data_IF_660519070777
#
_entry.id   IF_660519070777
#
_cell.length_a   1.000
_cell.length_b   1.000
_cell.length_c   1.000
_cell.angle_alpha   90.00
_cell.angle_beta   90.00
_cell.angle_gamma   90.00
#
_symmetry.space_group_name_H-M   'P 1'
#
loop_
_entity.id
_entity.type
_entity.pdbx_description
1 polymer ?
#
# COMPACT_ATOMS: atom_id res chain seq x y z
N UNK A 1 -27.98 41.86 -9.45
CA UNK A 1 -27.51 42.67 -10.96
C UNK A 1 -28.10 44.08 -10.84
N UNK A 2 -28.37 44.73 -9.42
CA UNK A 2 -28.63 46.36 -9.84
C UNK A 2 -28.02 47.36 -9.65
N UNK A 3 -27.06 47.31 -10.67
CA UNK A 3 -25.83 48.63 -10.60
C UNK A 3 -25.81 49.08 -12.05
N UNK A 4 -26.29 50.87 -11.64
CA UNK A 4 -26.54 51.49 -13.19
C UNK A 4 -25.04 51.38 -13.90
N UNK A 5 -25.39 50.93 -15.16
CA UNK A 5 -24.16 50.80 -16.25
C UNK A 5 -23.34 51.82 -16.59
N UNK A 6 -23.51 53.45 -16.48
CA UNK A 6 -23.06 54.49 -16.78
C UNK A 6 -21.50 54.39 -15.42
N UNK A 7 -21.67 53.31 -13.90
CA UNK A 7 -20.53 53.66 -13.44
C UNK A 7 -19.53 52.34 -14.14
N UNK A 8 -19.84 51.42 -14.63
CA UNK A 8 -18.54 50.30 -15.31
C UNK A 8 -18.22 51.47 -16.49
N UNK A 9 -18.64 52.30 -17.31
CA UNK A 9 -17.62 52.85 -18.49
C UNK A 9 -16.88 54.02 -17.91
N UNK A 10 -16.52 54.58 -16.47
CA UNK A 10 -16.06 55.56 -15.75
C UNK A 10 -14.83 55.16 -14.93
N UNK A 11 -14.60 53.75 -15.46
CA UNK A 11 -13.48 53.38 -14.82
C UNK A 11 -13.26 53.19 -13.30
N UNK A 12 -14.20 53.97 -12.31
CA UNK A 12 -13.82 54.06 -10.88
C UNK A 12 -14.09 52.55 -10.18
N UNK A 13 -14.15 51.47 -10.65
CA UNK A 13 -14.32 50.34 -10.29
C UNK A 13 -13.00 49.97 -9.92
N UNK A 14 -11.92 50.06 -10.36
CA UNK A 14 -10.59 49.88 -10.13
C UNK A 14 -9.89 50.75 -9.02
N UNK A 15 -10.54 50.94 -8.30
CA UNK A 15 -10.02 51.93 -7.12
C UNK A 15 -11.23 51.71 -6.19
N UNK A 16 -12.09 51.26 -5.97
CA UNK A 16 -13.35 50.98 -4.94
C UNK A 16 -12.77 50.03 -3.31
N UNK A 17 -12.62 50.74 -2.04
CA UNK A 17 -12.44 49.87 -1.45
C UNK A 17 -12.94 48.62 -0.95
N UNK A 18 -13.72 48.14 -1.97
CA UNK A 18 -14.86 47.14 -1.88
C UNK A 18 -14.04 46.25 -3.04
N UNK A 19 -13.32 46.54 -3.76
CA UNK A 19 -12.87 45.40 -5.12
C UNK A 19 -11.21 45.19 -4.43
N UNK A 20 -10.71 45.72 -3.61
CA UNK A 20 -9.17 45.54 -3.19
C UNK A 20 -9.67 44.40 -2.12
N UNK A 21 -10.88 44.72 -1.16
CA UNK A 21 -11.08 43.75 -0.19
C UNK A 21 -11.01 42.35 -0.89
N UNK A 22 -11.91 42.40 -1.80
CA UNK A 22 -12.55 41.14 -2.72
C UNK A 22 -11.34 40.08 -3.32
N UNK A 23 -10.11 40.61 -4.00
CA UNK A 23 -9.16 40.74 -4.29
C UNK A 23 -8.24 39.93 -3.83
N UNK A 24 -8.35 40.73 -2.06
CA UNK A 24 -7.22 40.16 -0.97
C UNK A 24 -7.69 38.83 -0.03
N UNK A 25 -9.18 38.55 -0.60
CA UNK A 25 -9.91 37.47 -0.05
C UNK A 25 -9.52 36.24 -1.25
N UNK A 26 -9.66 36.31 -2.30
CA UNK A 26 -9.71 35.93 -3.31
C UNK A 26 -8.32 35.26 -3.33
N UNK A 27 -7.05 35.78 -3.17
CA UNK A 27 -5.54 35.90 -2.66
C UNK A 27 -5.61 34.85 -1.56
N UNK A 28 -6.26 34.86 -0.40
CA UNK A 28 -5.93 34.18 0.77
C UNK A 28 -6.45 32.76 0.08
N UNK A 29 -7.88 32.64 -0.18
CA UNK A 29 -8.59 31.19 -0.72
C UNK A 29 -7.48 30.57 -1.54
N UNK A 30 -7.02 31.24 -2.60
CA UNK A 30 -5.95 30.66 -3.46
C UNK A 30 -4.76 30.02 -2.76
N UNK A 31 -4.06 30.96 -1.96
CA UNK A 31 -2.47 30.75 -0.90
C UNK A 31 -3.20 29.34 -0.17
N UNK A 32 -4.57 29.42 0.25
CA UNK A 32 -5.11 28.45 1.31
C UNK A 32 -5.14 27.09 0.89
N UNK A 33 -5.47 26.90 -0.60
CA UNK A 33 -5.88 26.13 -1.33
C UNK A 33 -4.54 25.43 -1.92
N UNK A 34 -3.62 26.09 -2.45
CA UNK A 34 -2.49 26.03 -2.63
C UNK A 34 -1.12 24.63 -1.62
N UNK A 35 -1.72 25.36 -0.35
CA UNK A 35 -1.05 25.10 0.65
C UNK A 35 -1.10 24.17 1.61
N UNK A 36 -2.86 23.73 1.20
CA UNK A 36 -3.50 22.10 1.57
C UNK A 36 -3.01 21.10 0.00
N UNK A 37 -3.20 21.55 -0.64
CA UNK A 37 -2.63 20.76 -1.43
C UNK A 37 -0.80 20.55 -1.52
N UNK A 38 0.03 21.13 -1.09
CA UNK A 38 1.39 20.90 -1.30
C UNK A 38 1.38 20.21 0.09
N UNK A 39 0.53 20.44 1.31
CA UNK A 39 1.08 19.67 2.52
C UNK A 39 0.43 18.11 2.32
N UNK A 40 -0.62 17.56 1.42
CA UNK A 40 -1.11 16.70 0.98
C UNK A 40 -0.52 15.47 -0.01
N UNK A 41 0.56 16.51 -1.34
CA UNK A 41 1.26 15.94 -1.80
C UNK A 41 2.58 15.56 -0.78
N UNK A 42 2.95 16.36 -0.12
CA UNK A 42 4.43 15.74 1.10
C UNK A 42 4.12 15.12 1.85
N UNK A 43 2.65 14.78 2.27
CA UNK A 43 2.15 13.40 2.98
C UNK A 43 2.04 12.49 2.34
N UNK A 44 1.59 12.70 1.13
CA UNK A 44 1.32 11.09 0.21
C UNK A 44 2.71 10.51 -0.21
N UNK A 45 3.56 11.47 -0.55
CA UNK A 45 5.29 11.28 -1.18
C UNK A 45 5.72 10.63 0.22
N UNK A 46 5.69 10.75 0.97
CA UNK A 46 6.15 10.39 2.01
C UNK A 46 5.42 9.38 2.82
N UNK A 47 4.06 8.92 2.65
CA UNK A 47 3.88 7.99 2.92
C UNK A 47 3.85 6.66 2.04
N UNK A 48 4.49 7.12 0.59
CA UNK A 48 4.70 6.08 -0.45
C UNK A 48 5.60 5.75 -0.43
N UNK A 49 6.65 6.44 0.25
CA UNK A 49 8.21 6.27 0.31
C UNK A 49 8.36 5.42 2.02
N UNK A 50 7.30 5.50 3.05
CA UNK A 50 7.13 4.75 3.76
C UNK A 50 7.15 3.53 3.90
N UNK A 51 5.95 3.33 2.51
CA UNK A 51 5.74 1.94 2.08
C UNK A 51 6.53 0.84 1.22
N UNK A 52 7.20 1.81 0.71
CA UNK A 52 8.33 1.29 0.12
C UNK A 52 9.61 0.75 0.57
N UNK A 53 9.60 1.30 1.94
CA UNK A 53 10.70 0.95 2.84
C UNK A 53 10.84 0.07 3.72
N UNK A 54 9.29 -0.50 4.26
CA UNK A 54 9.03 -1.19 5.36
C UNK A 54 8.90 -2.52 4.15
N UNK A 55 9.70 -3.26 5.14
CA UNK A 55 9.77 -5.22 5.03
C UNK A 55 8.36 -5.80 4.95
N UNK A 56 8.43 -6.62 4.18
CA UNK A 56 6.98 -7.50 3.88
C UNK A 56 7.23 -8.58 4.83
N UNK A 57 8.25 -8.88 5.12
CA UNK A 57 8.22 -9.72 6.16
C UNK A 57 7.97 -11.27 5.56
N UNK A 58 8.51 -11.42 4.17
CA UNK A 58 8.37 -12.33 3.05
C UNK A 58 9.52 -11.63 2.02
N UNK A 59 10.40 -13.03 1.54
CA UNK A 59 11.34 -12.87 0.35
C UNK A 59 10.12 -13.00 -0.83
N UNK A 60 10.85 -11.74 -1.91
CA UNK A 60 9.78 -12.00 -2.59
C UNK A 60 10.42 -11.74 -4.43
N UNK A 61 12.14 -11.45 -4.00
CA UNK A 61 12.84 -11.61 -5.26
C UNK A 61 13.44 -12.68 -5.76
N UNK A 62 13.08 -12.65 -7.33
CA UNK A 62 13.47 -13.86 -7.74
C UNK A 62 12.56 -15.06 -7.63
N UNK A 63 11.10 -14.56 -7.37
CA UNK A 63 10.41 -15.35 -7.39
C UNK A 63 8.99 -15.74 -8.73
N UNK A 64 9.22 -17.14 -9.22
CA UNK A 64 8.42 -17.06 -10.30
C UNK A 64 7.04 -18.00 -9.88
N UNK A 65 6.11 -17.51 -10.21
CA UNK A 65 4.81 -17.94 -10.35
C UNK A 65 4.02 -18.38 -11.18
N UNK A 66 3.46 -19.06 -10.91
CA UNK A 66 2.74 -19.96 -12.23
C UNK A 66 1.42 -20.53 -11.57
N UNK A 67 0.37 -19.84 -12.29
CA UNK A 67 -0.78 -19.99 -12.03
C UNK A 67 -1.63 -21.63 -12.19
N UNK A 68 -2.02 -22.39 -11.53
CA UNK A 68 -2.67 -23.52 -12.14
C UNK A 68 -3.96 -23.63 -12.57
N UNK A 69 -4.01 -24.33 -13.84
CA UNK A 69 -5.36 -24.03 -14.29
C UNK A 69 -6.50 -24.66 -13.76
N UNK A 70 -7.56 -24.61 -13.36
CA UNK A 70 -8.81 -25.00 -12.07
C UNK A 70 -8.90 -26.27 -11.98
N UNK A 71 -10.14 -27.19 -11.23
CA UNK A 71 -10.07 -28.29 -11.52
C UNK A 71 -9.76 -29.25 -12.83
N UNK A 72 -8.63 -29.90 -12.08
CA UNK A 72 -8.60 -31.07 -13.31
C UNK A 72 -8.04 -32.41 -12.46
N UNK A 73 -8.92 -33.60 -12.92
CA UNK A 73 -9.07 -34.73 -12.51
C UNK A 73 -7.29 -34.95 -12.41
N UNK A 74 -7.34 -35.96 -11.59
CA UNK A 74 -5.61 -36.15 -10.68
C UNK A 74 -4.02 -34.95 -10.75
N UNK A 75 -4.80 -33.94 -10.44
CA UNK A 75 -4.25 -32.75 -10.54
C UNK A 75 -2.94 -33.14 -9.61
N UNK A 76 -3.57 -33.21 -8.37
CA UNK A 76 -2.58 -33.50 -7.11
C UNK A 76 -1.15 -34.18 -7.74
N UNK A 77 -1.23 -35.46 -8.38
CA UNK A 77 -0.63 -36.45 -8.58
C UNK A 77 0.57 -35.77 -9.63
N UNK A 78 0.02 -35.22 -10.70
CA UNK A 78 0.39 -34.37 -12.19
C UNK A 78 1.13 -33.11 -11.37
N UNK A 79 1.10 -32.68 -10.12
CA UNK A 79 1.70 -31.47 -9.67
C UNK A 79 2.61 -31.90 -9.10
N UNK A 80 2.73 -33.02 -8.03
CA UNK A 80 4.12 -33.07 -7.49
C UNK A 80 5.17 -33.87 -8.26
N UNK A 81 5.01 -34.28 -9.72
CA UNK A 81 5.63 -35.25 -10.68
C UNK A 81 6.12 -33.55 -11.44
N UNK A 82 5.44 -32.56 -11.65
CA UNK A 82 6.07 -31.78 -12.09
C UNK A 82 6.87 -30.89 -10.81
N UNK A 83 6.85 -30.96 -9.80
CA UNK A 83 7.08 -30.19 -8.74
C UNK A 83 8.88 -30.92 -8.67
N UNK A 84 9.01 -32.17 -8.59
CA UNK A 84 10.06 -32.60 -8.71
C UNK A 84 10.84 -32.53 -9.87
N UNK A 85 10.13 -32.42 -11.26
CA UNK A 85 10.81 -31.76 -12.21
C UNK A 85 11.42 -30.58 -12.24
N UNK A 86 10.88 -30.01 -11.52
CA UNK A 86 11.19 -28.26 -11.54
C UNK A 86 12.25 -27.99 -10.86
N UNK A 87 11.97 -28.69 -9.50
CA UNK A 87 13.13 -28.49 -8.22
C UNK A 87 14.20 -29.04 -9.26
N UNK A 88 14.54 -30.08 -9.69
CA UNK A 88 16.03 -30.35 -10.87
C UNK A 88 16.57 -29.46 -11.67
N UNK A 89 16.42 -28.19 -11.77
CA UNK A 89 16.40 -27.50 -12.70
C UNK A 89 17.98 -26.81 -12.23
N UNK A 90 18.85 -26.23 -12.23
CA UNK A 90 20.14 -25.83 -12.10
C UNK A 90 19.92 -24.53 -11.50
N UNK A 91 18.81 -23.65 -11.89
CA UNK A 91 18.21 -22.30 -11.68
C UNK A 91 17.32 -22.09 -10.49
N UNK A 92 17.19 -23.08 -10.07
CA UNK A 92 15.61 -23.05 -9.33
C UNK A 92 16.20 -23.52 -7.73
N UNK A 93 16.12 -22.94 -6.50
CA UNK A 93 16.72 -23.05 -5.43
C UNK A 93 15.67 -23.66 -4.48
N UNK A 94 14.07 -23.27 -4.59
CA UNK A 94 13.16 -24.39 -3.90
C UNK A 94 12.12 -23.66 -4.91
N UNK A 95 11.24 -24.86 -4.51
CA UNK A 95 9.63 -25.08 -5.32
C UNK A 95 8.46 -25.26 -3.74
N UNK A 96 7.40 -24.25 -4.23
CA UNK A 96 6.64 -24.74 -3.23
C UNK A 96 5.00 -24.29 -4.08
N UNK A 97 3.93 -25.42 -3.59
CA UNK A 97 2.64 -24.82 -3.67
C UNK A 97 2.01 -24.35 -2.74
N UNK A 98 1.01 -23.76 -3.22
CA UNK A 98 0.32 -22.94 -2.30
C UNK A 98 -1.84 -22.57 -2.27
N UNK A 99 -2.45 -22.28 -2.09
CA UNK A 99 -3.74 -21.49 -1.87
C UNK A 99 -3.65 -20.36 -2.41
N UNK A 100 -2.51 -19.09 -1.92
CA UNK A 100 -2.65 -17.70 -2.28
C UNK A 100 -0.81 -17.90 -1.86
N UNK A 101 -0.18 -16.65 -2.89
CA UNK A 101 0.95 -15.88 -2.69
C UNK A 101 1.02 -14.82 -1.69
N UNK A 102 2.07 -14.35 -1.12
CA UNK A 102 1.88 -13.29 -0.13
C UNK A 102 1.98 -11.78 -1.52
N UNK A 103 1.00 -11.32 -0.68
CA UNK A 103 0.88 -10.23 -1.41
C UNK A 103 -0.56 -10.28 -1.94
N UNK A 104 -0.98 -11.70 -2.25
CA UNK A 104 -2.67 -11.62 -2.55
C UNK A 104 -3.90 -12.24 -1.68
N UNK A 105 -4.76 -11.67 -1.42
CA UNK A 105 -5.55 -11.61 -0.43
C UNK A 105 -6.21 -13.44 -0.92
N UNK A 106 -6.27 -14.38 0.66
CA UNK A 106 -6.81 -15.17 0.96
C UNK A 106 -8.12 -15.25 0.62
N UNK A 107 -8.65 -16.17 -0.39
CA UNK A 107 -9.75 -16.40 -0.89
C UNK A 107 -10.59 -16.97 0.30
N UNK A 108 -10.30 -18.03 0.65
CA UNK A 108 -10.67 -18.35 2.16
C UNK A 108 -10.55 -18.30 3.54
N UNK A 109 -11.43 -17.93 4.43
CA UNK A 109 -11.78 -17.86 5.72
C UNK A 109 -12.65 -19.22 6.11
N UNK A 110 -12.23 -19.36 7.40
CA UNK A 110 -12.95 -20.56 8.03
C UNK A 110 -13.13 -20.05 9.16
N UNK A 111 -14.08 -20.73 10.41
CA UNK A 111 -14.74 -20.00 11.67
C UNK A 111 -13.92 -20.78 12.77
N UNK A 112 -12.74 -20.59 13.18
CA UNK A 112 -12.13 -21.55 14.25
C UNK A 112 -11.87 -21.22 15.53
N UNK A 113 -11.51 -22.20 16.01
CA UNK A 113 -11.62 -21.74 17.78
C UNK A 113 -10.46 -22.52 18.30
N UNK A 114 -10.14 -21.78 19.67
CA UNK A 114 -9.53 -22.80 20.56
C UNK A 114 -10.56 -23.80 21.05
N UNK A 115 -9.68 -25.01 21.20
CA UNK A 115 -10.86 -26.55 21.62
C UNK A 115 -10.78 -26.32 23.18
N UNK A 116 -10.40 -25.60 24.39
CA UNK A 116 -10.15 -24.86 25.54
C UNK A 116 -11.15 -23.96 25.83
N UNK A 117 -11.35 -22.65 24.48
CA UNK A 117 -12.20 -21.77 24.92
C UNK A 117 -13.35 -21.93 25.60
N UNK A 118 -12.80 -21.78 26.79
CA UNK A 118 -14.82 -21.34 27.67
C UNK A 118 -15.76 -20.19 26.99
N UNK A 119 -15.58 -19.54 26.01
CA UNK A 119 -16.68 -18.70 25.66
C UNK A 119 -16.99 -19.31 24.23
N UNK A 120 -16.62 -19.97 23.77
CA UNK A 120 -16.67 -21.14 22.61
C UNK A 120 -17.03 -19.79 21.61
N UNK A 121 -16.56 -18.92 21.35
CA UNK A 121 -16.75 -17.99 20.15
C UNK A 121 -15.65 -18.12 19.19
N UNK A 122 -16.08 -18.52 18.01
CA UNK A 122 -15.76 -18.62 16.65
C UNK A 122 -14.91 -17.52 16.63
N UNK A 123 -13.78 -17.27 15.79
CA UNK A 123 -13.78 -16.08 15.15
C UNK A 123 -13.38 -16.59 13.42
N UNK A 124 -13.32 -15.82 12.61
CA UNK A 124 -12.53 -15.77 11.25
C UNK A 124 -11.24 -15.63 10.37
N UNK A 125 -10.58 -16.90 10.63
CA UNK A 125 -9.17 -16.89 9.87
C UNK A 125 -8.98 -16.90 8.46
N UNK A 126 -8.02 -16.20 8.02
CA UNK A 126 -7.90 -16.95 6.75
C UNK A 126 -6.82 -18.34 6.86
N UNK A 127 -7.43 -18.96 5.93
CA UNK A 127 -6.96 -20.53 5.77
C UNK A 127 -6.48 -20.65 4.36
N UNK A 128 -4.66 -20.89 4.37
CA UNK A 128 -3.78 -20.94 2.89
C UNK A 128 -3.63 -22.31 3.11
N UNK A 129 -3.86 -23.25 2.32
CA UNK A 129 -3.41 -24.38 2.10
C UNK A 129 -1.84 -24.30 1.49
N UNK A 130 -1.33 -24.90 1.81
CA UNK A 130 0.36 -24.82 1.84
C UNK A 130 1.46 -25.92 1.42
N UNK A 131 2.39 -26.87 0.92
CA UNK A 131 3.31 -27.69 1.23
C UNK A 131 4.04 -27.50 2.66
N UNK A 132 4.66 -28.25 3.03
CA UNK A 132 5.95 -27.73 3.91
C UNK A 132 7.23 -27.17 3.53
N UNK A 133 7.17 -26.83 2.06
CA UNK A 133 8.27 -25.59 1.68
C UNK A 133 7.86 -24.42 1.48
N UNK A 134 6.59 -24.13 1.91
CA UNK A 134 6.24 -22.42 1.70
C UNK A 134 6.72 -21.94 2.73
N UNK A 135 6.87 -21.97 3.87
CA UNK A 135 7.35 -20.88 5.09
C UNK A 135 8.82 -20.79 4.74
N UNK A 136 9.61 -21.59 4.23
CA UNK A 136 10.84 -21.59 3.76
C UNK A 136 11.39 -20.96 2.67
N UNK A 137 10.52 -21.17 1.49
CA UNK A 137 10.20 -20.88 0.21
C UNK A 137 10.50 -19.28 0.50
N UNK A 138 9.53 -18.54 1.05
CA UNK A 138 8.93 -17.28 1.30
C UNK A 138 9.82 -16.39 2.38
N UNK A 139 11.02 -17.33 3.34
CA UNK A 139 11.42 -17.27 4.09
C UNK A 139 10.98 -16.57 5.56
N UNK A 140 9.45 -16.95 5.10
CA UNK A 140 8.66 -16.56 6.75
C UNK A 140 9.53 -17.23 8.04
N UNK A 141 9.61 -16.38 8.94
CA UNK A 141 10.67 -16.69 10.18
C UNK A 141 9.92 -17.18 11.40
N UNK A 142 9.93 -18.78 11.42
CA UNK A 142 9.64 -19.05 12.56
C UNK A 142 9.90 -18.76 13.69
N UNK A 143 8.92 -18.12 14.78
CA UNK A 143 9.18 -17.41 16.16
C UNK A 143 9.11 -18.13 17.08
N UNK A 144 8.39 -19.59 16.97
CA UNK A 144 8.01 -20.48 18.41
C UNK A 144 7.34 -21.65 17.45
N UNK A 145 7.95 -23.24 18.00
CA UNK A 145 8.34 -24.17 17.48
C UNK A 145 8.87 -24.73 16.20
N UNK A 146 7.85 -25.13 14.97
CA UNK A 146 8.49 -26.04 13.90
C UNK A 146 7.74 -25.31 12.78
N UNK A 147 8.02 -25.61 11.71
CA UNK A 147 7.66 -25.47 10.38
C UNK A 147 6.81 -26.99 9.90
N UNK A 148 5.63 -27.19 9.55
CA UNK A 148 5.54 -28.47 8.60
C UNK A 148 7.04 -29.52 8.37
N UNK A 149 7.19 -30.58 8.46
CA UNK A 149 8.41 -31.57 7.77
C UNK A 149 7.89 -33.04 7.64
N UNK A 150 8.27 -33.63 6.36
CA UNK A 150 8.45 -35.16 6.28
C UNK A 150 8.67 -35.68 7.71
N UNK A 151 10.37 -34.90 8.12
CA UNK A 151 10.60 -36.21 9.36
C UNK A 151 10.28 -36.21 10.21
N UNK A 152 9.12 -35.62 10.56
CA UNK A 152 8.05 -35.69 11.80
C UNK A 152 7.36 -36.45 11.84
N UNK A 153 7.00 -37.21 10.55
CA UNK A 153 5.82 -38.21 10.34
C UNK A 153 4.58 -37.34 9.67
N UNK A 154 3.32 -37.69 9.70
CA UNK A 154 2.25 -36.77 9.27
C UNK A 154 1.78 -35.66 9.87
N UNK A 155 2.47 -34.86 9.04
CA UNK A 155 2.05 -33.12 9.42
C UNK A 155 0.32 -33.07 9.53
N UNK A 156 -0.22 -33.37 8.24
CA UNK A 156 -1.55 -33.27 8.03
C UNK A 156 -2.61 -32.75 8.66
N UNK A 157 -2.63 -33.14 10.02
CA UNK A 157 -3.47 -32.87 10.69
C UNK A 157 -2.72 -31.37 12.29
N UNK A 158 -2.10 -31.22 11.37
CA UNK A 158 -1.29 -29.80 12.02
C UNK A 158 -1.76 -28.62 11.15
N UNK A 159 -1.32 -27.32 12.18
CA UNK A 159 -0.84 -26.08 12.21
C UNK A 159 -0.04 -25.35 12.38
N UNK A 160 0.31 -24.67 11.03
CA UNK A 160 1.44 -23.71 11.50
C UNK A 160 0.59 -21.95 11.72
N UNK A 161 0.33 -21.02 12.45
CA UNK A 161 -0.14 -19.70 12.44
C UNK A 161 0.55 -18.54 12.65
N UNK A 162 0.14 -17.17 12.05
CA UNK A 162 1.02 -16.33 12.47
C UNK A 162 0.72 -15.44 14.29
N UNK A 163 1.36 -14.69 14.51
CA UNK A 163 1.47 -14.12 15.70
C UNK A 163 -0.12 -13.74 15.65
N UNK A 164 -0.93 -12.82 14.95
CA UNK A 164 -2.15 -12.37 14.63
C UNK A 164 -3.22 -13.29 15.18
N UNK A 165 -2.89 -14.75 14.75
CA UNK A 165 -3.93 -15.43 14.69
C UNK A 165 -3.80 -15.84 16.29
N UNK A 166 -2.28 -16.20 16.63
CA UNK A 166 -2.16 -16.32 18.16
C UNK A 166 -2.68 -15.64 18.92
N UNK A 167 -2.81 -14.28 19.07
CA UNK A 167 -3.53 -12.95 19.86
C UNK A 167 -5.02 -13.50 19.48
N UNK A 168 -5.60 -13.25 18.29
CA UNK A 168 -7.21 -13.76 18.22
C UNK A 168 -7.20 -14.76 18.79
N UNK A 169 -6.88 -16.21 19.17
CA UNK A 169 -7.16 -17.28 19.88
C UNK A 169 -6.99 -17.08 21.25
N UNK A 170 -6.67 -16.35 21.73
CA UNK A 170 -6.14 -15.32 22.72
C UNK A 170 -5.42 -15.99 24.07
N UNK A 171 -4.27 -16.53 23.12
CA UNK A 171 -3.04 -16.54 23.76
C UNK A 171 -2.31 -15.56 24.17
N UNK A 172 -1.81 -15.44 25.29
CA UNK A 172 -0.38 -14.61 26.06
C UNK A 172 1.04 -14.59 25.31
N UNK A 173 1.23 -15.85 24.62
CA UNK A 173 2.33 -16.37 24.39
C UNK A 173 2.55 -16.67 23.16
N UNK A 174 3.91 -16.79 22.07
CA UNK A 174 3.76 -17.83 21.12
C UNK A 174 4.18 -19.09 21.56
N UNK A 175 4.85 -19.04 22.66
CA UNK A 175 4.95 -20.68 22.95
C UNK A 175 3.69 -20.91 23.50
N UNK A 176 2.88 -20.24 24.36
CA UNK A 176 1.50 -21.18 25.06
C UNK A 176 0.56 -21.60 24.30
N UNK A 177 0.71 -21.26 22.50
CA UNK A 177 0.00 -21.70 21.47
C UNK A 177 0.61 -22.77 20.99
N UNK A 178 1.68 -23.24 20.85
CA UNK A 178 2.38 -24.74 20.69
C UNK A 178 1.92 -25.40 21.64
N UNK A 179 1.34 -26.93 20.59
CA UNK A 179 0.79 -28.20 21.34
C UNK A 179 -0.46 -27.63 21.67
N UNK A 180 -1.78 -26.62 21.79
CA UNK A 180 -2.60 -26.31 21.76
C UNK A 180 -3.78 -26.90 20.86
N UNK A 181 -4.96 -27.12 20.79
CA UNK A 181 -5.89 -28.13 19.97
C UNK A 181 -7.07 -26.52 19.50
N UNK A 182 -7.01 -26.83 18.25
CA UNK A 182 -7.82 -25.96 17.58
C UNK A 182 -8.98 -26.56 16.94
N UNK A 183 -10.11 -26.18 17.23
CA UNK A 183 -11.29 -26.51 16.16
C UNK A 183 -11.55 -26.19 14.54
N UNK A 184 -10.94 -26.55 13.99
CA UNK A 184 -11.39 -25.66 12.40
C UNK A 184 -12.11 -26.38 11.68
N UNK A 185 -12.86 -25.36 11.30
CA UNK A 185 -14.63 -25.78 10.54
C UNK A 185 -14.14 -26.68 9.23
N UNK A 186 -15.32 -27.77 8.81
CA UNK A 186 -15.23 -28.40 8.01
C UNK A 186 -13.82 -29.69 8.35
N UNK A 187 -12.96 -29.59 9.46
CA UNK A 187 -12.28 -30.99 9.78
C UNK A 187 -12.98 -31.69 10.79
N UNK A 188 -12.62 -33.00 11.27
CA UNK A 188 -13.95 -34.26 11.20
C UNK A 188 -13.09 -34.18 13.37
N UNK A 189 -11.65 -33.39 13.35
CA UNK A 189 -11.30 -33.47 14.63
C UNK A 189 -10.15 -32.38 14.64
N UNK A 190 -10.05 -31.68 16.29
CA UNK A 190 -9.04 -30.77 16.20
C UNK A 190 -8.31 -30.60 15.75
N UNK A 191 -7.49 -29.50 15.20
CA UNK A 191 -6.06 -30.10 14.91
C UNK A 191 -5.15 -29.39 15.75
N UNK A 192 -3.78 -29.77 15.43
CA UNK A 192 -2.62 -29.35 17.14
C UNK A 192 -2.19 -28.18 16.36
N UNK A 193 -2.14 -27.09 16.76
CA UNK A 193 -0.18 -25.70 16.58
C UNK A 193 0.95 -26.14 16.53
N UNK A 194 1.62 -26.72 15.88
CA UNK A 194 3.13 -26.61 15.66
C UNK A 194 3.89 -25.93 15.85
N UNK A 195 3.53 -24.78 14.84
CA UNK A 195 4.46 -23.65 14.59
C UNK A 195 3.87 -22.10 14.84
N UNK A 196 4.87 -20.95 15.06
CA UNK A 196 4.11 -19.71 14.97
C UNK A 196 5.16 -18.99 14.11
N UNK A 197 4.75 -18.37 13.04
CA UNK A 197 5.48 -17.65 12.25
C UNK A 197 5.23 -15.98 12.69
N UNK A 198 6.07 -15.03 12.50
CA UNK A 198 6.32 -13.74 12.38
C UNK A 198 4.80 -13.31 11.52
N UNK A 199 3.98 -12.21 12.33
CA UNK A 199 3.58 -11.84 11.30
C UNK A 199 4.32 -11.09 9.54
N UNK A 200 3.33 -11.29 8.73
CA UNK A 200 3.62 -11.15 7.18
C UNK A 200 2.83 -10.14 6.86
N UNK A 201 3.04 -9.50 5.95
CA UNK A 201 2.38 -8.78 4.56
C UNK A 201 1.26 -9.74 3.57
N UNK A 202 0.52 -10.60 3.74
CA UNK A 202 -0.02 -11.27 3.08
C UNK A 202 -1.20 -10.82 1.65
N UNK A 203 -1.70 -9.37 2.40
CA UNK A 203 -1.86 -8.06 1.20
C UNK A 203 -1.23 -7.57 1.08
N UNK A 204 -1.83 -5.97 0.61
CA UNK A 204 -0.29 -4.91 0.25
C UNK A 204 -0.24 -4.11 1.59
N UNK A 205 0.40 -3.86 2.11
CA UNK A 205 1.08 -3.04 3.19
C UNK A 205 -0.01 -1.95 3.91
N UNK A 206 -0.96 -1.36 2.80
CA UNK A 206 -2.21 -0.82 3.61
C UNK A 206 -2.81 -1.20 4.42
N UNK A 207 -2.94 -2.42 4.05
CA UNK A 207 -3.62 -3.09 5.32
C UNK A 207 -3.03 -4.08 6.39
N UNK A 208 -3.90 -4.09 7.46
CA UNK A 208 -3.51 -4.61 9.11
C UNK A 208 -3.24 -5.71 8.81
N UNK A 209 -1.91 -6.39 9.33
CA UNK A 209 -2.64 -8.08 9.89
C UNK A 209 -3.34 -8.95 9.97
N UNK A 210 -3.78 -10.16 9.12
CA UNK A 210 -4.59 -10.72 9.23
C UNK A 210 -4.51 -12.20 9.83
N UNK A 211 -5.07 -12.40 10.79
CA UNK A 211 -5.21 -13.68 11.63
C UNK A 211 -4.99 -15.02 10.18
N UNK A 212 -3.52 -15.65 10.04
CA UNK A 212 -3.68 -16.89 8.99
C UNK A 212 -3.21 -18.39 9.83
N UNK A 213 -4.32 -19.00 9.41
CA UNK A 213 -3.17 -20.57 9.23
C UNK A 213 -3.28 -21.07 8.45
N UNK A 214 -2.21 -21.61 8.20
CA UNK A 214 -1.41 -22.65 7.07
C UNK A 214 -1.41 -23.62 7.43
N UNK A 215 -2.28 -24.55 6.69
CA UNK A 215 -2.60 -26.04 6.70
C UNK A 215 -2.00 -26.43 5.18
N UNK A 216 -2.17 -28.07 6.07
CA UNK A 216 -1.21 -28.93 5.31
C UNK A 216 -2.12 -28.92 4.09
N UNK A 217 -1.75 -29.04 2.49
CA UNK A 217 -2.56 -28.65 1.32
C UNK A 217 -3.18 -29.85 1.24
N UNK A 218 -2.96 -31.53 1.67
CA UNK A 218 -3.58 -32.22 1.38
C UNK A 218 -4.40 -32.50 2.22
N UNK A 219 -4.97 -31.88 3.61
CA UNK A 219 -5.94 -32.03 4.66
C UNK A 219 -7.31 -31.65 4.35
N UNK A 220 -7.55 -30.44 3.29
CA UNK A 220 -8.94 -30.21 3.21
C UNK A 220 -9.07 -30.39 1.58
N UNK A 221 -9.66 -31.06 1.11
CA UNK A 221 -9.82 -31.69 -0.44
C UNK A 221 -10.01 -30.35 -1.22
N UNK A 222 -10.75 -29.48 -1.01
CA UNK A 222 -11.75 -28.34 -1.71
C UNK A 222 -11.30 -27.20 -1.53
N UNK A 223 -9.70 -26.98 -0.13
CA UNK A 223 -8.98 -25.95 -0.09
C UNK A 223 -8.26 -25.82 -2.05
N UNK A 224 -8.39 -24.85 -2.43
CA UNK A 224 -7.96 -24.68 -3.94
C UNK A 224 -6.32 -24.87 -3.69
N UNK A 225 -5.19 -25.27 -4.56
CA UNK A 225 -4.05 -25.14 -4.65
C UNK A 225 -4.04 -24.31 -5.93
N UNK A 226 -3.65 -23.05 -5.94
CA UNK A 226 -3.78 -21.98 -7.02
C UNK A 226 -2.89 -22.05 -7.87
N UNK A 227 -1.39 -21.99 -6.76
CA UNK A 227 -0.25 -21.87 -7.64
C UNK A 227 0.96 -22.70 -7.13
N UNK A 228 2.06 -22.41 -7.78
CA UNK A 228 3.16 -23.31 -7.96
C UNK A 228 4.52 -21.57 -7.89
N UNK A 229 4.97 -21.43 -6.63
CA UNK A 229 6.16 -20.92 -6.72
C UNK A 229 7.80 -21.27 -6.83
N UNK A 230 8.44 -20.51 -7.61
CA UNK A 230 9.67 -21.10 -7.77
C UNK A 230 10.72 -20.26 -7.35
N UNK A 231 11.26 -20.17 -6.36
CA UNK A 231 12.28 -19.35 -5.90
C UNK A 231 13.88 -19.47 -7.15
N UNK A 232 13.77 -19.03 -7.32
CA UNK A 232 15.65 -18.94 -8.35
C UNK A 232 16.90 -19.21 -7.14
N UNK A 233 17.68 -19.09 -8.02
CA UNK A 233 19.25 -18.76 -7.36
C UNK A 233 19.74 -17.81 -8.38
N UNK A 234 20.41 -18.16 -8.90
CA UNK A 234 21.17 -16.46 -9.54
C UNK A 234 20.70 -16.99 -11.26
N UNK A 235 20.61 -16.29 -12.33
CA UNK A 235 20.29 -16.64 -13.38
C UNK A 235 19.72 -15.87 -14.39
N UNK A 236 19.46 -15.96 -15.50
CA UNK A 236 18.48 -15.09 -16.02
C UNK A 236 16.82 -15.94 -16.12
N UNK A 237 16.23 -14.50 -15.47
CA UNK A 237 14.39 -15.07 -15.15
C UNK A 237 13.91 -15.85 -16.57
N UNK A 238 14.35 -15.27 -17.87
CA UNK A 238 14.25 -15.80 -19.11
C UNK A 238 14.34 -17.42 -19.25
N UNK A 239 15.84 -17.75 -19.00
CA UNK A 239 15.10 -19.40 -19.35
C UNK A 239 14.32 -20.13 -18.29
N UNK A 240 14.85 -20.04 -16.92
CA UNK A 240 13.77 -20.27 -16.14
C UNK A 240 12.80 -20.32 -16.98
N UNK A 241 12.16 -19.43 -17.28
CA UNK A 241 10.48 -19.23 -18.16
C UNK A 241 10.51 -20.50 -18.99
N UNK A 242 11.12 -20.15 -19.67
CA UNK A 242 11.33 -21.36 -21.16
C UNK A 242 11.25 -22.37 -20.80
N UNK A 243 12.22 -23.08 -19.71
CA UNK A 243 12.41 -24.46 -18.98
C UNK A 243 11.37 -24.92 -17.96
N UNK A 244 10.29 -24.02 -17.74
CA UNK A 244 9.34 -24.47 -16.78
C UNK A 244 7.78 -23.89 -17.63
N UNK A 245 8.23 -23.31 -19.02
CA UNK A 245 6.89 -23.36 -19.66
C UNK A 245 7.51 -24.89 -20.37
N UNK A 246 8.39 -25.67 -21.18
CA UNK A 246 8.74 -26.88 -21.75
C UNK A 246 7.87 -27.75 -20.46
N UNK A 247 8.37 -28.19 -19.23
CA UNK A 247 8.09 -28.68 -18.58
C UNK A 247 6.24 -28.51 -18.04
N UNK A 248 5.70 -27.46 -18.01
CA UNK A 248 4.43 -27.14 -18.46
C UNK A 248 4.19 -28.35 -19.42
N UNK A 249 3.98 -28.06 -20.33
CA UNK A 249 3.44 -27.96 -21.69
C UNK A 249 3.33 -29.90 -22.07
N UNK A 250 4.50 -30.44 -20.72
CA UNK A 250 4.40 -31.71 -20.73
C UNK A 250 3.35 -32.67 -20.02
N UNK A 251 2.55 -31.41 -18.77
CA UNK A 251 1.62 -31.78 -17.87
C UNK A 251 0.35 -31.05 -17.88
N UNK A 252 0.32 -30.63 -18.78
CA UNK A 252 -0.45 -29.44 -19.09
C UNK A 252 -0.70 -28.77 -20.80
N UNK A 253 -0.90 -29.52 -21.30
CA UNK A 253 -0.60 -28.85 -22.90
C UNK A 253 -1.76 -28.02 -23.46
N UNK A 254 -3.09 -28.44 -22.79
CA UNK A 254 -4.29 -28.02 -23.10
C UNK A 254 -4.51 -26.73 -22.17
N UNK A 255 -3.34 -26.17 -21.63
CA UNK A 255 -4.27 -25.10 -20.64
C UNK A 255 -2.87 -23.68 -20.52
N UNK A 256 -3.39 -22.88 -20.70
CA UNK A 256 -2.79 -21.59 -20.89
C UNK A 256 -1.31 -21.06 -19.95
N UNK A 257 -0.43 -21.35 -19.64
CA UNK A 257 0.60 -21.15 -19.13
C UNK A 257 0.85 -19.18 -18.35
N UNK A 258 0.25 -19.33 -17.43
CA UNK A 258 -0.31 -18.26 -16.96
C UNK A 258 0.98 -17.68 -15.87
N UNK A 259 1.59 -17.06 -15.77
CA UNK A 259 2.81 -16.60 -14.55
C UNK A 259 3.10 -15.02 -14.42
N UNK A 260 3.89 -14.81 -13.78
CA UNK A 260 4.47 -13.33 -13.04
C UNK A 260 5.60 -13.92 -12.47
N UNK A 261 5.98 -12.52 -12.25
CA UNK A 261 7.28 -12.49 -11.18
C UNK A 261 6.52 -11.84 -9.89
N UNK A 262 6.78 -12.29 -8.49
CA UNK A 262 6.36 -11.83 -7.01
C UNK A 262 7.18 -10.19 -6.88
N UNK A 263 8.25 -10.18 -7.25
CA UNK A 263 8.63 -8.48 -7.24
C UNK A 263 7.55 -7.42 -8.14
N UNK A 264 7.62 -8.01 -9.18
CA UNK A 264 6.64 -7.25 -10.27
C UNK A 264 5.37 -7.25 -9.95
N UNK A 265 4.38 -8.12 -9.36
CA UNK A 265 3.12 -8.33 -8.68
C UNK A 265 2.98 -7.42 -7.73
N UNK A 266 3.88 -6.89 -6.34
CA UNK A 266 4.22 -6.22 -5.73
C UNK A 266 4.07 -5.14 -6.55
N UNK A 267 5.21 -4.71 -7.29
CA UNK A 267 5.08 -3.10 -7.57
C UNK A 267 3.96 -2.97 -8.50
N UNK A 268 3.59 -3.80 -9.04
CA UNK A 268 2.09 -3.17 -9.68
C UNK A 268 1.15 -3.00 -8.81
N UNK A 269 0.90 -3.69 -7.26
CA UNK A 269 -0.34 -3.05 -6.55
C UNK A 269 -0.07 -1.35 -6.08
N UNK A 270 1.60 -0.88 -5.94
CA UNK A 270 1.66 0.21 -5.95
C UNK A 270 1.59 1.33 -7.18
N UNK A 271 1.65 0.94 -8.15
CA UNK A 271 1.89 1.62 -9.31
C UNK A 271 0.78 2.61 -9.51
N UNK A 272 -0.13 1.98 -9.23
CA UNK A 272 -1.51 2.77 -8.63
C UNK A 272 -1.74 4.32 -7.94
N UNK A 273 -0.90 3.82 -6.60
CA UNK A 273 -0.86 4.72 -5.54
C UNK A 273 0.04 6.22 -6.02
N UNK A 274 1.27 5.57 -6.77
CA UNK A 274 2.24 6.41 -7.77
C UNK A 274 1.58 6.95 -8.68
N UNK A 275 1.24 6.96 -9.27
CA UNK A 275 0.32 7.19 -10.28
C UNK A 275 -0.32 8.31 -10.12
N UNK A 276 -1.32 7.80 -8.92
CA UNK A 276 -2.07 8.98 -8.33
C UNK A 276 -1.24 10.15 -7.36
N UNK A 277 0.31 9.81 -6.75
CA UNK A 277 0.72 10.67 -5.88
C UNK A 277 1.38 12.16 -7.30
N UNK A 278 1.43 11.29 -8.33
CA UNK A 278 2.57 11.59 -9.29
C UNK A 278 1.07 13.08 -9.84
N UNK A 279 0.16 12.74 -10.00
CA UNK A 279 -1.34 13.53 -10.77
C UNK A 279 -1.67 14.63 -9.53
N UNK A 280 -1.14 14.08 -8.23
CA UNK A 280 -1.59 15.52 -7.48
C UNK A 280 -0.44 16.22 -7.42
N UNK A 281 0.78 15.85 -7.38
CA UNK A 281 2.39 16.38 -8.14
C UNK A 281 2.01 17.39 -9.00
N UNK A 282 1.73 17.31 -10.12
CA UNK A 282 1.22 18.04 -11.15
C UNK A 282 0.10 19.39 -10.66
N UNK A 283 -0.88 18.78 -9.83
CA UNK A 283 -1.72 19.57 -9.56
C UNK A 283 -1.54 20.86 -8.83
N UNK A 284 -0.44 20.21 -8.12
CA UNK A 284 -0.11 21.17 -6.43
C UNK A 284 1.08 22.19 -7.60
N UNK A 285 1.65 21.36 -8.47
CA UNK A 285 2.28 22.45 -9.22
C UNK A 285 1.62 23.89 -10.05
N UNK A 286 0.68 23.07 -10.61
CA UNK A 286 0.12 23.97 -11.43
C UNK A 286 -0.44 25.13 -10.62
N UNK A 287 -1.26 24.82 -9.48
CA UNK A 287 -1.61 25.86 -8.11
C UNK A 287 -0.94 26.17 -7.38
N UNK A 288 0.13 26.01 -7.37
CA UNK A 288 1.00 27.01 -7.03
C UNK A 288 1.77 27.94 -8.18
N UNK A 289 1.90 27.57 -9.66
CA UNK A 289 1.66 28.37 -10.53
C UNK A 289 1.08 29.62 -10.59
N UNK A 290 -0.14 29.21 -10.77
CA UNK A 290 -1.39 30.06 -10.79
C UNK A 290 -1.18 31.14 -9.34
N UNK A 291 -0.70 30.46 -7.94
CA UNK A 291 -0.94 31.44 -6.72
C UNK A 291 0.36 32.30 -7.02
N UNK A 292 1.69 31.95 -7.80
CA UNK A 292 2.43 33.01 -8.00
C UNK A 292 2.08 33.92 -9.12
N UNK A 293 1.38 33.58 -9.93
CA UNK A 293 0.92 34.75 -11.48
C UNK A 293 -0.61 35.86 -10.46
N UNK A 294 -1.22 35.08 -9.57
CA UNK A 294 -2.39 35.89 -8.46
C UNK A 294 -1.61 37.09 -7.85
N UNK A 295 -0.38 36.51 -7.39
CA UNK A 295 0.76 37.35 -6.43
C UNK A 295 1.27 38.55 -7.26
N UNK A 296 2.14 37.96 -8.20
CA UNK A 296 2.17 39.15 -9.28
C UNK A 296 1.73 39.96 -9.71
N UNK A 297 0.28 39.77 -9.78
CA UNK A 297 -0.61 40.75 -10.50
C UNK A 297 -1.24 41.29 -9.33
N UNK A 298 -0.89 40.94 -8.14
CA UNK A 298 -1.37 41.80 -7.05
C UNK A 298 -0.30 43.28 -7.00
N UNK A 299 1.11 42.54 -6.72
CA UNK A 299 1.87 43.57 -6.35
C UNK A 299 1.85 44.78 -8.06
N UNK A 300 2.09 44.20 -9.07
CA UNK A 300 1.83 45.05 -9.99
C UNK A 300 0.51 46.14 -9.60
N UNK A 301 -0.82 45.56 -9.58
CA UNK A 301 -1.49 46.74 -9.00
C UNK A 301 -1.10 47.45 -7.87
N UNK A 302 -0.84 47.49 -7.09
CA UNK A 302 -0.46 48.18 -5.62
C UNK A 302 0.57 48.94 -5.73
N UNK A 303 1.52 49.15 -6.86
CA UNK A 303 2.35 49.35 -7.41
C UNK A 303 2.22 50.45 -8.09
N UNK A 304 1.45 50.20 -9.17
CA UNK A 304 0.67 50.95 -10.08
C UNK A 304 -0.49 52.22 -9.33
N UNK A 305 -0.58 52.03 -8.01
CA UNK A 305 -1.65 52.86 -7.18
C UNK A 305 -0.80 53.25 -6.59
N UNK A 306 0.07 53.36 -6.23
CA UNK A 306 1.07 53.55 -5.10
C UNK A 306 2.17 54.73 -5.50
N UNK A 307 2.41 54.65 -6.90
CA UNK A 307 3.25 55.51 -7.27
C UNK A 307 3.66 56.73 -7.17
N UNK A 308 2.59 57.78 -7.11
CA UNK A 308 2.66 59.07 -6.56
C UNK A 308 3.27 59.03 -5.29
N UNK A 309 2.90 58.35 -4.21
CA UNK A 309 3.40 58.17 -3.14
C UNK A 309 4.78 58.02 -2.66
N UNK A 310 5.18 56.78 -3.25
CA UNK A 310 6.40 56.34 -3.21
C UNK A 310 7.62 57.17 -3.96
N UNK A 311 6.78 57.74 -5.26
CA UNK A 311 7.65 58.71 -5.70
C UNK A 311 8.11 60.15 -4.97
N UNK A 312 7.29 60.45 -3.81
CA UNK A 312 7.46 61.49 -2.85
C UNK A 312 8.25 60.95 -1.86
N UNK A 313 8.16 59.71 -1.67
CA UNK A 313 8.90 59.01 -0.42
C UNK A 313 10.66 58.98 -1.18
N UNK A 314 10.59 58.45 -2.19
CA UNK A 314 12.54 58.64 -2.84
C UNK A 314 12.69 59.73 -2.73
N UNK A 315 12.33 61.01 -2.95
CA UNK A 315 12.30 61.94 -2.83
C UNK A 315 12.77 62.68 -1.82
N UNK A 316 11.93 62.50 -0.71
CA UNK A 316 12.39 62.45 0.92
C UNK A 316 13.48 61.53 1.43
N UNK A 317 14.21 61.05 0.45
CA UNK A 317 15.25 60.32 1.15
C UNK A 317 15.29 58.45 1.01
N UNK A 318 13.59 58.11 1.07
CA UNK A 318 13.68 56.64 1.44
C UNK A 318 14.70 55.99 0.67
N UNK A 319 14.98 55.01 0.79
CA UNK A 319 15.94 53.70 0.18
C UNK A 319 14.98 53.02 -0.37
N UNK A 320 15.33 51.97 -1.45
CA UNK A 320 14.65 51.20 -2.12
C UNK A 320 14.47 50.46 -1.07
N UNK A 321 15.07 49.89 -0.28
CA UNK A 321 14.83 48.47 0.40
C UNK A 321 13.25 48.58 1.37
N UNK A 322 13.39 50.32 2.11
CA UNK A 322 12.75 50.26 2.88
C UNK A 322 11.14 50.95 2.13
N UNK A 323 11.48 51.01 0.53
CA UNK A 323 9.93 50.86 -0.13
C UNK A 323 9.58 49.68 -0.63
N UNK A 324 10.49 48.62 -0.85
CA UNK A 324 10.08 47.12 -1.53
C UNK A 324 9.26 46.68 -0.09
N UNK A 325 10.23 46.80 1.29
CA UNK A 325 9.73 46.23 2.27
C UNK A 325 8.13 46.83 2.14
N UNK A 326 7.96 48.04 2.38
CA UNK A 326 6.67 48.44 2.85
C UNK A 326 5.91 47.86 1.96
N UNK A 327 6.06 47.52 0.30
CA UNK A 327 5.35 47.04 -0.32
C UNK A 327 4.52 44.91 -0.28
N UNK A 328 5.95 44.84 0.60
CA UNK A 328 5.80 43.31 0.80
C UNK A 328 5.11 42.82 2.11
N UNK A 329 5.55 43.52 2.83
CA UNK A 329 4.66 43.22 4.44
C UNK A 329 3.11 43.22 4.36
N UNK A 330 2.56 44.20 3.39
CA UNK A 330 0.88 43.91 3.21
C UNK A 330 0.81 42.30 2.86
N UNK A 331 1.61 41.72 1.56
CA UNK A 331 1.40 39.98 1.13
C UNK A 331 1.69 39.29 1.78
N UNK A 332 2.97 39.41 2.44
CA UNK A 332 3.74 38.76 3.77
C UNK A 332 2.21 38.31 5.00
N UNK A 333 1.72 39.52 5.23
CA UNK A 333 0.31 39.51 5.78
C UNK A 333 -0.84 38.26 5.17
N UNK A 334 -0.73 38.73 4.38
CA UNK A 334 -2.09 37.74 3.44
C UNK A 334 -1.41 35.94 3.17
N UNK A 335 -0.09 35.64 3.33
CA UNK A 335 0.36 34.63 3.02
C UNK A 335 0.15 34.06 4.11
N UNK A 336 0.54 34.38 5.67
CA UNK A 336 0.62 34.06 7.20
C UNK A 336 -1.04 33.77 7.33
N UNK A 337 -1.62 34.51 7.38
CA UNK A 337 -3.09 34.25 7.33
C UNK A 337 -3.44 32.85 6.53
N UNK A 338 -3.35 32.62 5.54
CA UNK A 338 -3.20 31.61 4.81
C UNK A 338 -2.88 30.24 5.21
N UNK A 339 -1.70 30.52 5.58
CA UNK A 339 -1.15 29.32 6.12
C UNK A 339 -1.65 29.18 7.58
N UNK A 340 -2.19 29.94 8.54
CA UNK A 340 -2.34 29.00 9.99
C UNK A 340 -3.69 28.89 9.77
N UNK A 341 -4.20 28.94 8.47
CA UNK A 341 -5.65 28.43 8.83
C UNK A 341 -5.70 27.38 7.89
N UNK A 342 -4.93 27.02 6.85
CA UNK A 342 -4.49 25.90 5.79
C UNK A 342 -3.65 25.12 6.54
N UNK A 343 -3.45 24.65 7.04
CA UNK A 343 -2.33 23.96 8.28
C UNK A 343 -3.54 22.85 9.27
N UNK A 344 -4.28 23.39 10.08
CA UNK A 344 -5.40 23.07 10.20
C UNK A 344 -6.39 22.24 9.38
N UNK A 345 -6.50 22.77 8.68
CA UNK A 345 -7.34 21.84 7.53
C UNK A 345 -6.73 20.88 6.79
N UNK A 346 -5.36 21.05 6.19
CA UNK A 346 -4.40 19.80 5.85
C UNK A 346 -4.62 19.06 7.09
N UNK A 347 -3.83 19.42 8.00
CA UNK A 347 -4.07 18.08 9.13
C UNK A 347 -4.90 17.20 9.22
N UNK A 348 -5.96 18.01 9.59
CA UNK A 348 -7.34 17.52 9.49
C UNK A 348 -7.89 16.15 8.12
N UNK A 349 -7.80 16.52 7.74
CA UNK A 349 -8.29 16.31 5.93
C UNK A 349 -7.09 14.95 6.05
N UNK A 350 -5.73 14.67 5.93
CA UNK A 350 -5.13 13.95 5.97
C UNK A 350 -4.68 13.33 6.97
N UNK A 351 -5.18 13.64 8.33
CA UNK A 351 -5.51 12.87 9.31
C UNK A 351 -6.51 11.65 9.09
N UNK A 352 -7.28 12.00 8.66
CA UNK A 352 -8.73 11.26 8.20
C UNK A 352 -8.85 10.45 7.21
N UNK A 353 -7.39 10.48 5.98
CA UNK A 353 -7.38 10.22 5.17
C UNK A 353 -5.88 9.07 5.21
N UNK A 354 -5.26 8.88 6.29
CA UNK A 354 -3.99 8.12 6.38
C UNK A 354 -4.84 6.88 7.97
N UNK A 355 -6.33 7.32 8.12
CA UNK A 355 -6.72 6.18 8.69
C UNK A 355 -7.87 5.55 8.68
N UNK A 356 -7.81 5.35 7.02
CA UNK A 356 -8.55 4.78 5.75
C UNK A 356 -7.57 4.13 5.16
#
# INVERSE_FOLDING_TARGET
LNRKPIMLLKGKFLHSKSGERTRKVLVIIQYMASMILLCGTLIVFAQLSFMRSQSLGVKTNQTLVVKFPGHTEGLNTKLEAMKKTIARLPLVYQVTFSGAVPGEEVATFLSNRRTNDALKQNRLYEMLACDPDYVDAYGLQVVAGRNFSEDYGDDVDKLVINETAVRNLGFTSNDEAIGELVNVECTDAPMQIIGVVKDYHQQALSKNYTPIMLIHKDKIAWLPQRYISIVMTSGDPRELVSQVHEIWNQYFADSSFDYFFLDQFFDHQYRQDEVFGVMIGAFTGLAIFISCLGLWILVMFSCSTRTKEMGIRKVLGASRWTLFYQLVKGFFLLILIAVVIALPLAWFSMNAWLSH
#
